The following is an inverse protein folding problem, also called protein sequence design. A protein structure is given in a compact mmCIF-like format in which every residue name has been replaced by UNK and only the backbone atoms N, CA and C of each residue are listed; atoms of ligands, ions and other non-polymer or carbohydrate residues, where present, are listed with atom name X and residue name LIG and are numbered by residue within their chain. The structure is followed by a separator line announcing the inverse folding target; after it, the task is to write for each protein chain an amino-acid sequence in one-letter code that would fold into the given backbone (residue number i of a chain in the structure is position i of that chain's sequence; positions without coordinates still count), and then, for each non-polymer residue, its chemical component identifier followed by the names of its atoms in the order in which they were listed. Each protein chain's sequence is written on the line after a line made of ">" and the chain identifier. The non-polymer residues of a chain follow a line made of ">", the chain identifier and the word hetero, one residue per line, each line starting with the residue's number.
data_IF_841643497234
#
_entry.id   IF_841643497234
#
_cell.length_a   1.000
_cell.length_b   1.000
_cell.length_c   1.000
_cell.angle_alpha   90.00
_cell.angle_beta   90.00
_cell.angle_gamma   90.00
#
_symmetry.space_group_name_H-M   'P 1'
#
loop_
_entity.id
_entity.type
_entity.pdbx_description
1 polymer ?
#
# COMPACT_ATOMS: atom_id res chain seq x y z
N UNK A 1 -15.53 -26.50 0.48
CA UNK A 1 -15.79 -25.08 0.39
C UNK A 1 -15.49 -24.00 2.04
N UNK A 2 -14.02 -24.66 2.71
CA UNK A 2 -13.23 -23.87 3.73
C UNK A 2 -12.95 -22.83 3.27
N UNK A 3 -12.66 -21.78 3.54
CA UNK A 3 -11.66 -20.38 3.52
C UNK A 3 -10.74 -20.63 4.30
N UNK A 4 -9.46 -21.50 3.07
CA UNK A 4 -8.04 -21.57 3.16
C UNK A 4 -7.26 -20.65 3.97
N UNK A 5 -7.48 -19.54 3.53
CA UNK A 5 -6.70 -17.95 4.39
C UNK A 5 -5.04 -18.07 3.91
N UNK A 6 -4.84 -18.77 2.83
CA UNK A 6 -3.08 -18.48 2.62
C UNK A 6 -2.61 -17.59 2.83
N UNK A 7 -2.92 -15.75 2.40
CA UNK A 7 -2.49 -14.49 2.79
C UNK A 7 -1.99 -14.56 3.81
N UNK A 8 -3.09 -15.47 5.41
CA UNK A 8 -3.03 -14.48 6.89
C UNK A 8 -1.72 -16.08 6.91
N UNK A 9 -2.03 -17.14 6.74
CA UNK A 9 -0.90 -18.15 6.72
C UNK A 9 0.52 -17.87 6.42
N UNK A 10 1.01 -17.30 5.45
CA UNK A 10 2.20 -16.78 4.58
C UNK A 10 2.29 -15.96 5.64
N UNK A 11 1.57 -14.92 6.31
CA UNK A 11 1.84 -13.64 7.20
C UNK A 11 2.44 -14.18 8.69
N UNK A 12 1.61 -15.25 8.98
CA UNK A 12 1.96 -15.77 10.37
C UNK A 12 3.39 -16.78 10.39
N UNK A 13 3.48 -17.16 9.05
CA UNK A 13 4.73 -17.75 8.69
C UNK A 13 5.92 -17.67 9.16
N UNK A 14 6.15 -15.90 8.23
CA UNK A 14 6.96 -15.06 8.26
C UNK A 14 7.29 -14.43 9.53
N UNK A 15 6.10 -13.95 10.38
CA UNK A 15 6.22 -13.60 11.48
C UNK A 15 6.62 -14.59 12.72
N UNK A 16 6.55 -16.36 12.55
CA UNK A 16 7.37 -17.46 12.88
C UNK A 16 9.00 -17.08 12.92
N UNK A 17 9.53 -16.77 11.35
CA UNK A 17 10.51 -17.00 11.10
C UNK A 17 11.27 -15.62 11.60
N UNK A 18 10.55 -14.76 12.55
CA UNK A 18 11.25 -13.79 12.98
C UNK A 18 11.26 -12.28 12.43
N UNK A 19 10.05 -12.02 11.22
CA UNK A 19 9.85 -10.99 10.89
C UNK A 19 8.47 -10.46 11.67
N UNK A 20 8.75 -8.57 11.95
CA UNK A 20 7.54 -7.96 12.85
C UNK A 20 6.39 -8.12 11.53
N UNK A 21 5.07 -8.46 11.51
CA UNK A 21 4.21 -8.23 11.52
C UNK A 21 3.79 -7.13 11.51
N UNK A 22 3.53 -5.81 10.96
CA UNK A 22 3.47 -4.65 10.94
C UNK A 22 1.91 -4.08 11.23
N UNK A 23 1.67 -4.47 9.79
CA UNK A 23 0.21 -3.79 9.49
C UNK A 23 -0.52 -4.84 9.05
N UNK A 24 -1.96 -5.37 8.86
CA UNK A 24 -2.55 -5.41 7.35
C UNK A 24 -2.93 -4.00 6.69
N UNK A 25 -3.63 -4.40 5.29
CA UNK A 25 -3.53 -3.19 4.47
C UNK A 25 -5.02 -4.05 3.67
N UNK A 26 -5.75 -3.44 3.77
CA UNK A 26 -6.61 -4.06 2.38
C UNK A 26 -6.92 -3.42 1.13
N UNK A 27 -6.38 -4.34 0.65
CA UNK A 27 -6.61 -3.64 -1.22
C UNK A 27 -8.49 -3.96 -1.26
N UNK A 28 -9.71 -2.65 -1.73
CA UNK A 28 -10.73 -2.69 -2.00
C UNK A 28 -10.52 -2.38 -3.63
N UNK A 29 -11.29 -3.51 -4.00
CA UNK A 29 -11.65 -3.36 -5.70
C UNK A 29 -12.52 -2.90 -5.33
N UNK A 30 -13.38 -1.71 -6.32
CA UNK A 30 -14.88 -1.07 -6.34
C UNK A 30 -15.18 -2.24 -7.70
N UNK A 31 -14.58 -3.13 -8.53
CA UNK A 31 -15.36 -3.35 -9.34
C UNK A 31 -14.94 -5.04 -9.40
N UNK A 32 -14.97 -5.57 -8.29
CA UNK A 32 -14.40 -7.22 -8.45
C UNK A 32 -15.31 -8.10 -9.20
N UNK A 33 -14.84 -9.35 -9.70
CA UNK A 33 -15.27 -10.18 -10.63
C UNK A 33 -16.35 -10.80 -9.60
N UNK A 34 -17.56 -10.72 -10.77
CA UNK A 34 -18.89 -11.62 -10.50
C UNK A 34 -18.87 -12.82 -10.34
N UNK A 35 -19.08 -13.08 -9.06
CA UNK A 35 -19.24 -14.36 -8.59
C UNK A 35 -20.85 -14.85 -8.55
N UNK A 36 -20.95 -16.40 -9.07
CA UNK A 36 -22.11 -16.33 -9.08
C UNK A 36 -22.63 -17.50 -7.77
N UNK A 37 -22.31 -17.19 -6.64
CA UNK A 37 -22.43 -17.57 -5.14
C UNK A 37 -23.66 -17.18 -4.63
N UNK A 38 -24.42 -18.23 -3.71
CA UNK A 38 -25.61 -17.58 -2.89
C UNK A 38 -25.53 -17.72 -1.62
N UNK A 39 -24.32 -18.38 -0.81
CA UNK A 39 -24.17 -18.80 0.24
C UNK A 39 -23.05 -18.02 1.08
N UNK A 40 -22.39 -17.04 0.28
CA UNK A 40 -21.80 -15.63 1.06
C UNK A 40 -21.79 -14.53 -0.17
N UNK A 41 -21.20 -13.95 0.57
CA UNK A 41 -21.13 -12.23 -0.53
C UNK A 41 -19.49 -13.00 -1.29
N UNK A 42 -19.91 -12.00 -2.34
CA UNK A 42 -18.84 -11.39 -3.27
C UNK A 42 -17.47 -11.25 -2.83
N UNK A 43 -16.51 -11.70 -2.87
CA UNK A 43 -15.14 -11.50 -2.46
C UNK A 43 -15.00 -10.07 -3.46
N UNK A 44 -14.44 -8.86 -2.18
CA UNK A 44 -14.35 -7.19 -2.85
C UNK A 44 -12.96 -7.06 -2.79
N UNK A 45 -12.21 -7.43 -2.11
CA UNK A 45 -10.61 -7.32 -1.80
C UNK A 45 -9.88 -8.25 -1.66
N UNK A 46 -8.33 -7.96 -1.28
CA UNK A 46 -7.07 -8.82 -1.32
C UNK A 46 -6.59 -8.27 0.13
N UNK A 47 -5.44 -8.75 0.75
CA UNK A 47 -4.56 -8.10 1.53
C UNK A 47 -3.23 -7.54 0.97
N UNK A 48 -2.98 -7.20 1.70
CA UNK A 48 -1.29 -6.30 1.82
C UNK A 48 -0.75 -6.82 3.20
N UNK A 49 0.34 -7.07 3.46
CA UNK A 49 1.23 -7.45 5.03
C UNK A 49 2.12 -6.52 5.05
N UNK A 50 2.13 -5.50 5.77
CA UNK A 50 3.54 -4.77 5.81
C UNK A 50 4.19 -5.92 6.94
N UNK A 51 5.51 -6.16 6.94
CA UNK A 51 6.57 -6.56 7.08
C UNK A 51 7.66 -5.81 6.93
N UNK A 52 8.54 -6.13 8.66
CA UNK A 52 9.77 -5.81 8.67
C UNK A 52 11.09 -6.73 9.07
N UNK A 53 11.88 -6.75 9.03
CA UNK A 53 12.99 -7.57 9.36
C UNK A 53 13.62 -7.31 10.72
N UNK A 54 13.04 -5.94 10.90
CA UNK A 54 13.93 -5.23 12.47
C UNK A 54 12.66 -4.63 12.87
N UNK A 55 12.58 -4.12 14.45
CA UNK A 55 12.21 -3.43 15.17
C UNK A 55 12.16 -1.99 14.26
N UNK A 56 13.05 -1.23 14.31
CA UNK A 56 13.16 -0.29 13.25
C UNK A 56 13.43 -0.44 11.99
N UNK A 57 12.84 0.20 11.61
CA UNK A 57 12.44 0.33 9.82
C UNK A 57 12.41 0.93 9.22
N UNK A 58 13.06 1.59 8.31
CA UNK A 58 12.83 2.76 7.31
C UNK A 58 10.74 2.37 7.12
N UNK A 59 10.15 3.81 7.09
CA UNK A 59 8.79 3.91 6.04
C UNK A 59 9.19 5.73 6.34
N UNK A 60 8.70 5.93 5.17
CA UNK A 60 8.40 7.25 4.63
C UNK A 60 6.43 7.17 4.35
N UNK A 61 6.12 8.17 5.09
CA UNK A 61 4.99 8.61 4.88
C UNK A 61 4.34 9.53 4.22
N UNK A 62 5.52 10.41 4.17
CA UNK A 62 5.13 11.80 3.35
C UNK A 62 4.54 11.47 2.27
N UNK A 63 5.16 11.42 0.95
CA UNK A 63 4.90 11.00 -0.23
C UNK A 63 3.37 10.08 -0.61
N UNK A 64 3.15 9.34 0.38
CA UNK A 64 1.67 8.27 0.13
C UNK A 64 0.25 9.32 1.43
N UNK A 65 0.64 10.59 1.85
CA UNK A 65 -0.28 10.67 2.73
C UNK A 65 -1.90 11.21 1.26
N UNK A 66 -2.89 11.42 2.12
CA UNK A 66 -4.24 11.44 1.88
C UNK A 66 -4.13 12.92 1.80
N UNK A 67 -5.23 13.30 1.28
CA UNK A 67 -5.68 14.82 1.37
C UNK A 67 -6.38 14.92 2.21
N UNK A 68 -6.10 15.88 3.43
CA UNK A 68 -7.52 16.31 4.52
C UNK A 68 -9.07 16.57 3.58
N UNK A 69 -9.98 15.58 4.00
CA UNK A 69 -11.30 16.48 3.37
C UNK A 69 -11.63 17.19 4.29
N UNK A 70 -12.46 18.66 3.97
CA UNK A 70 -12.70 19.94 4.79
C UNK A 70 -13.43 19.39 5.87
N UNK A 71 -14.23 18.49 5.70
CA UNK A 71 -15.53 18.13 6.70
C UNK A 71 -15.26 17.58 8.37
N UNK A 72 -13.35 16.83 8.06
CA UNK A 72 -13.03 16.18 9.02
C UNK A 72 -11.94 17.61 10.50
N UNK A 73 -11.72 18.50 9.36
CA UNK A 73 -11.34 19.37 10.23
C UNK A 73 -12.03 19.76 10.94
N UNK A 74 -13.06 20.50 10.50
CA UNK A 74 -14.34 21.03 11.31
C UNK A 74 -14.39 20.16 12.39
N UNK A 75 -14.47 19.11 12.40
CA UNK A 75 -14.71 18.02 13.60
C UNK A 75 -13.90 17.81 14.57
N UNK A 76 -12.84 17.86 14.31
CA UNK A 76 -11.50 18.23 14.86
C UNK A 76 -11.51 19.08 15.96
N UNK A 77 -11.44 20.38 15.40
CA UNK A 77 -11.46 21.68 15.95
C UNK A 77 -12.92 21.80 16.96
N UNK A 78 -13.86 21.22 16.18
CA UNK A 78 -14.83 21.28 17.12
C UNK A 78 -14.55 20.15 18.80
N UNK A 79 -14.20 19.30 18.07
CA UNK A 79 -14.21 18.41 19.34
C UNK A 79 -12.83 19.31 20.47
N UNK A 80 -11.59 19.79 19.98
CA UNK A 80 -10.99 20.50 20.79
C UNK A 80 -11.50 21.35 21.55
N UNK A 81 -12.21 22.21 21.09
CA UNK A 81 -13.33 23.21 21.44
C UNK A 81 -14.06 22.81 22.82
N UNK A 82 -14.52 21.66 22.34
CA UNK A 82 -15.85 21.18 23.61
C UNK A 82 -14.56 20.41 24.65
N UNK A 83 -13.42 19.43 24.43
CA UNK A 83 -12.63 19.30 25.55
C UNK A 83 -11.99 20.06 26.35
N UNK A 84 -11.73 21.68 25.81
CA UNK A 84 -11.49 22.28 26.88
C UNK A 84 -12.20 23.50 28.12
N UNK A 85 -13.45 22.66 27.67
CA UNK A 85 -14.37 23.89 28.39
C UNK A 85 -15.25 22.84 29.65
N UNK A 86 -15.10 21.91 29.83
CA UNK A 86 -15.81 21.15 31.21
C UNK A 86 -15.07 20.43 32.26
N UNK A 87 -13.77 20.97 32.72
CA UNK A 87 -12.95 20.77 33.50
C UNK A 87 -12.47 21.55 33.72
N UNK A 88 -12.88 22.41 35.08
CA UNK A 88 -11.96 23.29 35.81
C UNK A 88 -11.40 22.77 36.75
N UNK A 89 -10.06 21.98 36.56
CA UNK A 89 -8.83 22.22 37.43
C UNK A 89 -7.17 22.34 36.49
N UNK A 90 -6.54 22.93 37.18
CA UNK A 90 -5.51 23.53 36.91
C UNK A 90 -4.63 22.44 36.42
N UNK A 91 -4.66 21.57 35.98
CA UNK A 91 -3.66 20.81 35.24
C UNK A 91 -2.73 21.74 33.97
N UNK A 92 -1.75 22.46 33.97
CA UNK A 92 -0.63 22.81 33.61
C UNK A 92 -0.12 21.36 32.64
N UNK A 93 -1.11 20.59 32.11
CA UNK A 93 -0.18 19.50 31.55
C UNK A 93 0.37 20.45 30.27
N UNK A 94 1.33 20.75 29.32
CA UNK A 94 1.84 20.73 28.34
C UNK A 94 1.52 20.03 27.45
N UNK A 95 0.14 20.39 26.60
CA UNK A 95 -0.41 20.03 25.23
C UNK A 95 0.15 20.96 24.74
N UNK A 96 1.22 20.91 24.70
CA UNK A 96 2.35 21.33 23.00
C UNK A 96 0.79 21.61 21.82
N UNK A 97 0.78 22.65 21.69
CA UNK A 97 -0.49 22.02 20.37
C UNK A 97 0.40 21.60 19.06
N UNK A 98 0.47 20.16 19.38
CA UNK A 98 0.73 19.09 17.89
C UNK A 98 0.23 20.31 16.69
N UNK A 99 0.65 21.04 16.22
CA UNK A 99 0.38 22.07 14.55
C UNK A 99 0.29 20.74 14.04
N UNK A 100 -0.92 20.22 13.26
CA UNK A 100 -1.26 19.23 12.77
C UNK A 100 -0.92 20.23 11.67
N UNK A 101 0.22 19.92 10.84
CA UNK A 101 0.33 20.55 9.53
C UNK A 101 -0.59 20.13 8.87
N UNK A 102 -1.56 20.80 8.68
CA UNK A 102 -2.88 20.65 7.45
C UNK A 102 -2.27 20.81 5.82
N UNK A 103 -0.97 21.04 5.71
CA UNK A 103 -0.31 21.65 4.38
C UNK A 103 0.14 19.99 3.84
N UNK A 104 0.35 19.34 4.93
CA UNK A 104 1.34 17.41 4.12
C UNK A 104 0.11 16.77 4.13
N UNK A 105 -1.50 16.91 4.72
CA UNK A 105 -2.68 15.67 4.45
C UNK A 105 -2.19 14.91 5.58
N UNK A 106 -3.14 14.00 5.40
CA UNK A 106 -3.43 13.03 6.44
C UNK A 106 -2.75 11.60 6.19
N UNK A 107 -2.21 10.71 7.04
CA UNK A 107 -1.94 9.55 7.36
C UNK A 107 -2.60 8.27 6.18
N UNK A 108 -1.98 7.43 5.24
CA UNK A 108 -2.62 7.09 4.61
C UNK A 108 -3.27 5.89 5.36
N UNK A 109 -4.86 5.87 5.06
CA UNK A 109 -5.44 4.64 5.88
C UNK A 109 -5.55 3.52 4.90
N UNK A 110 -5.56 1.99 6.19
CA UNK A 110 -5.54 0.96 5.84
C UNK A 110 -5.99 0.40 5.14
N UNK A 111 -7.27 0.92 4.63
CA UNK A 111 -8.33 0.65 3.27
C UNK A 111 -7.89 1.46 2.16
N UNK A 112 -7.50 0.44 0.90
CA UNK A 112 -6.99 0.83 0.26
C UNK A 112 -7.87 1.06 -1.48
N UNK A 113 -8.71 2.01 -1.61
CA UNK A 113 -9.55 1.58 -2.69
C UNK A 113 -9.03 1.69 -4.44
N UNK A 114 -8.66 0.56 -4.77
CA UNK A 114 -8.00 0.89 -6.00
C UNK A 114 -8.35 -0.15 -7.23
N UNK A 115 -9.30 0.48 -8.26
CA UNK A 115 -10.15 -0.13 -9.54
C UNK A 115 -8.73 -0.98 -10.20
N UNK A 116 -9.42 -1.98 -10.46
CA UNK A 116 -8.87 -3.52 -11.05
C UNK A 116 -8.46 -3.05 -12.70
N UNK A 117 -7.44 -2.97 -13.25
CA UNK A 117 -6.89 -2.01 -14.56
C UNK A 117 -7.16 -3.66 -15.30
N UNK A 118 -7.60 -4.28 -16.72
CA UNK A 118 -7.38 -5.21 -17.46
C UNK A 118 -5.61 -4.83 -18.29
N UNK A 119 -5.17 -6.15 -18.02
CA UNK A 119 -3.75 -5.71 -18.47
C UNK A 119 -3.99 -6.84 -20.50
N UNK A 120 -3.03 -5.79 -21.26
CA UNK A 120 -3.79 -6.29 -22.86
C UNK A 120 -3.11 -7.56 -22.98
N UNK A 121 -1.58 -8.00 -22.27
CA UNK A 121 -1.06 -9.30 -22.39
C UNK A 121 -1.53 -10.55 -21.78
N UNK A 122 -1.05 -11.20 -22.42
CA UNK A 122 -1.23 -12.89 -21.98
C UNK A 122 -0.75 -13.23 -20.50
N UNK A 123 -1.22 -12.38 -19.26
CA UNK A 123 -1.00 -12.74 -18.10
C UNK A 123 -1.82 -12.41 -17.31
N UNK A 124 -2.33 -13.80 -16.71
CA UNK A 124 -3.48 -13.44 -15.66
C UNK A 124 -2.94 -13.13 -13.93
N UNK A 125 -3.84 -12.52 -13.26
CA UNK A 125 -3.66 -11.76 -11.93
C UNK A 125 -2.72 -10.95 -12.11
N UNK A 126 -2.48 -9.91 -12.63
CA UNK A 126 -2.19 -8.77 -12.58
C UNK A 126 -2.85 -7.41 -11.57
N UNK A 127 -1.75 -7.03 -10.80
CA UNK A 127 -2.17 -6.11 -9.94
C UNK A 127 -2.03 -4.51 -10.98
N UNK A 128 -2.69 -3.37 -10.30
CA UNK A 128 -2.41 -2.31 -11.28
C UNK A 128 -1.15 -1.38 -10.65
N UNK A 129 -0.14 -0.64 -11.18
CA UNK A 129 0.69 0.23 -10.79
C UNK A 129 -0.14 0.97 -9.47
N UNK A 130 -0.94 1.51 -9.83
CA UNK A 130 -1.26 2.08 -8.65
C UNK A 130 -1.54 1.82 -7.12
N UNK A 131 -1.55 0.46 -7.07
CA UNK A 131 -1.48 -0.37 -5.82
C UNK A 131 -0.19 -0.60 -5.27
N UNK A 132 0.89 -0.83 -6.07
CA UNK A 132 2.51 -1.00 -5.47
C UNK A 132 2.89 0.13 -5.64
N UNK A 133 2.78 1.43 -6.05
CA UNK A 133 3.64 2.65 -6.06
C UNK A 133 3.56 2.83 -4.65
N UNK A 134 2.45 3.41 -3.79
CA UNK A 134 2.80 3.41 -2.43
C UNK A 134 3.17 2.49 -1.62
N UNK A 135 3.45 1.16 -1.94
CA UNK A 135 4.09 0.35 -0.84
C UNK A 135 5.46 0.58 -1.81
N UNK A 136 6.19 1.01 -2.79
CA UNK A 136 7.34 1.39 -3.31
C UNK A 136 7.97 2.82 -2.63
N UNK A 137 7.04 3.82 -2.60
CA UNK A 137 7.38 5.03 -1.80
C UNK A 137 7.87 5.49 -0.75
N UNK A 138 6.84 4.38 0.50
CA UNK A 138 6.72 4.28 1.30
C UNK A 138 7.85 3.43 2.80
N UNK A 139 8.37 2.53 1.03
CA UNK A 139 9.34 1.14 1.72
C UNK A 139 10.77 1.53 1.31
N UNK A 140 11.31 2.38 0.55
CA UNK A 140 12.40 2.16 -0.11
C UNK A 140 12.50 3.69 -0.57
N UNK A 141 14.49 4.66 -0.29
CA UNK A 141 14.70 6.01 -0.75
C UNK A 141 14.86 5.79 -2.65
N UNK A 142 14.96 6.67 -2.92
CA UNK A 142 15.30 6.75 -4.54
C UNK A 142 17.17 6.39 -4.45
N UNK A 143 17.02 5.14 -5.34
CA UNK A 143 18.19 4.51 -5.96
C UNK A 143 18.15 2.96 -5.22
N UNK A 144 17.41 3.04 -3.91
CA UNK A 144 17.30 1.54 -3.41
C UNK A 144 16.55 0.62 -4.46
N UNK A 145 17.25 -0.84 -3.61
CA UNK A 145 16.64 -2.12 -4.92
C UNK A 145 15.07 -2.10 -3.94
N UNK A 146 14.35 -2.62 -5.21
CA UNK A 146 13.32 -3.05 -5.03
C UNK A 146 13.43 -4.92 -5.47
N UNK A 147 12.83 -5.90 -4.49
CA UNK A 147 13.04 -7.53 -5.11
C UNK A 147 11.56 -7.93 -5.27
N UNK A 148 11.20 -7.97 -6.22
CA UNK A 148 9.95 -9.18 -6.45
C UNK A 148 10.08 -10.57 -6.74
N UNK A 149 10.15 -11.66 -5.87
CA UNK A 149 10.19 -12.92 -5.99
C UNK A 149 9.29 -13.83 -7.00
N UNK A 150 8.08 -12.86 -7.58
CA UNK A 150 7.24 -13.66 -8.21
C UNK A 150 6.52 -12.73 -9.23
N UNK A 151 7.97 -11.80 -10.29
CA UNK A 151 7.87 -10.53 -10.78
C UNK A 151 6.82 -10.72 -11.72
N UNK A 152 6.40 -11.74 -12.74
CA UNK A 152 5.16 -11.83 -13.55
C UNK A 152 5.22 -11.11 -15.08
N UNK A 153 4.24 -10.41 -15.29
CA UNK A 153 4.57 -9.13 -16.14
C UNK A 153 5.45 -8.05 -16.22
N UNK A 154 6.19 -7.71 -15.02
CA UNK A 154 6.98 -6.62 -14.75
C UNK A 154 5.88 -5.30 -14.14
N UNK A 155 4.95 -5.44 -13.60
CA UNK A 155 4.30 -4.29 -12.97
C UNK A 155 5.32 -3.73 -11.79
N UNK A 156 5.78 -4.37 -11.05
CA UNK A 156 6.87 -4.15 -9.54
C UNK A 156 7.89 -3.17 -10.63
N UNK A 157 8.57 -3.99 -11.66
CA UNK A 157 10.24 -3.60 -12.08
C UNK A 157 9.77 -1.61 -12.54
N UNK A 158 8.76 -1.90 -13.33
CA UNK A 158 8.34 -0.27 -13.84
C UNK A 158 8.09 0.23 -12.95
N UNK A 159 7.43 0.05 -11.97
CA UNK A 159 7.04 1.09 -11.21
C UNK A 159 7.92 1.36 -9.99
N UNK A 160 9.07 0.24 -9.91
CA UNK A 160 10.04 1.16 -9.29
C UNK A 160 10.87 1.97 -9.91
N UNK A 161 11.24 0.93 -10.96
CA UNK A 161 12.44 2.55 -12.25
C UNK A 161 11.91 3.77 -12.64
N UNK A 162 9.97 3.95 -12.80
CA UNK A 162 9.66 5.28 -12.73
C UNK A 162 9.98 6.06 -11.61
N UNK A 163 9.93 5.52 -10.00
CA UNK A 163 10.35 6.54 -9.18
C UNK A 163 11.91 6.32 -9.03
N UNK A 164 12.53 6.04 -9.92
CA UNK A 164 14.19 6.17 -9.44
C UNK A 164 14.64 4.91 -8.31
N UNK A 165 13.71 3.74 -8.47
CA UNK A 165 14.53 2.73 -7.29
C UNK A 165 14.63 1.67 -8.80
N UNK A 166 16.21 0.85 -8.29
CA UNK A 166 16.74 -0.62 -8.85
C UNK A 166 15.80 -1.45 -8.57
N UNK A 167 15.65 -2.37 -9.34
CA UNK A 167 15.09 -3.79 -9.12
C UNK A 167 15.47 -5.01 -9.33
N UNK A 168 15.14 -5.81 -8.62
CA UNK A 168 15.63 -7.44 -8.94
C UNK A 168 13.82 -8.09 -9.27
N UNK A 169 13.96 -8.73 -10.05
CA UNK A 169 12.49 -9.89 -9.97
C UNK A 169 13.13 -11.36 -10.17
N UNK A 170 12.39 -12.61 -9.75
CA UNK A 170 12.61 -13.64 -10.70
C UNK A 170 11.24 -14.00 -11.15
N UNK A 171 11.41 -14.61 -12.03
CA UNK A 171 9.83 -15.82 -12.74
C UNK A 171 10.49 -17.00 -13.44
N UNK A 172 9.61 -17.77 -13.31
CA UNK A 172 9.94 -19.10 -13.97
C UNK A 172 9.59 -19.12 -15.07
N UNK A 173 8.17 -18.35 -15.66
CA UNK A 173 7.51 -18.30 -17.18
C UNK A 173 8.65 -17.62 -18.09
N UNK A 174 9.36 -18.22 -19.04
CA UNK A 174 10.44 -17.38 -19.44
C UNK A 174 9.41 -16.24 -20.62
N UNK A 175 7.97 -16.59 -20.69
CA UNK A 175 7.20 -15.55 -21.87
C UNK A 175 6.53 -14.63 -20.69
N UNK A 176 6.68 -14.53 -19.79
CA UNK A 176 6.87 -13.13 -19.19
C UNK A 176 7.89 -12.22 -18.72
N UNK A 177 8.77 -13.03 -19.27
CA UNK A 177 10.00 -12.08 -18.73
C UNK A 177 10.30 -11.34 -20.31
N UNK A 178 9.84 -11.75 -21.23
CA UNK A 178 9.81 -10.88 -22.52
C UNK A 178 8.99 -9.70 -21.89
N UNK A 179 7.76 -9.79 -21.34
CA UNK A 179 7.02 -8.40 -21.64
C UNK A 179 7.62 -7.92 -20.36
N UNK A 180 8.32 -8.05 -19.65
CA UNK A 180 9.16 -7.32 -18.54
C UNK A 180 10.39 -6.14 -19.40
N UNK A 181 10.82 -6.82 -20.22
CA UNK A 181 11.53 -5.72 -21.01
C UNK A 181 10.93 -4.77 -21.83
N UNK A 182 9.63 -5.42 -22.61
CA UNK A 182 8.75 -4.38 -22.93
C UNK A 182 8.69 -3.33 -22.04
N UNK A 183 8.25 -3.30 -21.23
CA UNK A 183 7.75 -2.45 -19.99
C UNK A 183 9.03 -1.59 -19.33
N UNK A 184 9.67 -2.34 -18.91
CA UNK A 184 11.14 -1.26 -18.57
C UNK A 184 11.96 -0.35 -19.30
N UNK A 185 11.65 -0.92 -21.12
CA UNK A 185 12.54 -0.08 -21.96
C UNK A 185 11.53 0.61 -22.37
N UNK A 186 9.91 0.75 -22.56
CA UNK A 186 9.33 1.79 -22.56
C UNK A 186 9.93 2.81 -22.18
N UNK A 187 9.93 2.91 -20.50
CA UNK A 187 9.93 3.83 -20.09
C UNK A 187 11.34 4.73 -20.14
N UNK A 188 12.50 3.67 -20.56
CA UNK A 188 13.73 4.17 -20.95
C UNK A 188 13.79 5.69 -22.18
N UNK A 189 12.89 5.60 -22.84
CA UNK A 189 12.75 6.55 -23.71
C UNK A 189 12.01 7.55 -23.57
N UNK A 190 11.10 7.40 -22.52
CA UNK A 190 10.09 8.93 -22.12
C UNK A 190 10.75 9.80 -21.30
N UNK A 191 12.24 9.04 -20.47
CA UNK A 191 13.07 9.98 -19.91
C UNK A 191 14.11 10.45 -20.47
N UNK A 192 14.42 10.54 -22.08
CA UNK A 192 15.09 11.32 -22.65
C UNK A 192 14.21 12.41 -23.21
#
# INVERSE_FOLDING_TARGET
>A
KDLIGIPWRVAFALQADGWYLRQDIIWHKPNPMPESVRDRCTKAHEYIFLLAKSERYYYDIEPIREPIKSTTDGAIRARARTAGGALGGDNKNNFEERKYDTIKGANKRSVWTVTTKPYKGAHFATFPPDLIEPCILAGSRTGDIVLDPFMGSGTTAQVAQQLGRQWIGCELNPAYVELQKQRTEQHALELK
#
